data_IF_723857251079
#
_entry.id   IF_723857251079
#
_cell.length_a   1.000
_cell.length_b   1.000
_cell.length_c   1.000
_cell.angle_alpha   90.00
_cell.angle_beta   90.00
_cell.angle_gamma   90.00
#
_symmetry.space_group_name_H-M   'P 1'
#
loop_
_entity.id
_entity.type
_entity.pdbx_description
1 polymer ?
#
# COMPACT_ATOMS: atom_id res chain seq x y z
N UNK A 1 29.64 3.85 -27.12
CA UNK A 1 28.29 2.97 -27.92
C UNK A 1 27.86 1.60 -27.19
N UNK A 2 28.15 1.60 -25.94
CA UNK A 2 28.01 -0.11 -25.52
C UNK A 2 26.50 0.40 -24.36
N UNK A 3 26.10 1.51 -23.70
CA UNK A 3 24.74 1.65 -23.22
C UNK A 3 23.74 1.68 -24.03
N UNK A 4 23.81 2.21 -25.07
CA UNK A 4 22.41 2.20 -26.01
C UNK A 4 21.82 0.99 -26.45
N UNK A 5 22.88 -0.27 -26.05
CA UNK A 5 22.17 -1.60 -26.50
C UNK A 5 21.37 -1.97 -25.02
N UNK A 6 21.96 -1.80 -24.12
CA UNK A 6 21.26 -2.11 -22.68
C UNK A 6 19.90 -0.76 -22.41
N UNK A 7 20.19 -0.09 -22.81
CA UNK A 7 18.88 0.59 -22.88
C UNK A 7 17.70 -0.13 -23.72
N UNK A 8 18.05 -0.30 -24.62
CA UNK A 8 17.07 -1.15 -25.70
C UNK A 8 16.42 -2.27 -25.25
N UNK A 9 17.53 -3.07 -24.86
CA UNK A 9 17.16 -4.16 -24.14
C UNK A 9 15.90 -4.38 -22.79
N UNK A 10 16.56 -2.97 -22.21
CA UNK A 10 15.65 -3.02 -20.92
C UNK A 10 14.33 -2.63 -21.56
N UNK A 11 14.05 -1.24 -22.03
CA UNK A 11 12.95 -0.73 -22.82
C UNK A 11 12.32 -1.93 -24.04
N UNK A 12 12.95 -2.92 -24.29
CA UNK A 12 12.38 -4.08 -24.83
C UNK A 12 11.49 -5.44 -23.71
N UNK A 13 12.32 -5.41 -22.62
CA UNK A 13 12.07 -6.38 -21.24
C UNK A 13 10.35 -5.70 -20.89
N UNK A 14 10.99 -4.32 -20.58
CA UNK A 14 9.63 -3.67 -19.92
C UNK A 14 8.57 -3.87 -20.98
N UNK A 15 8.54 -3.21 -22.00
CA UNK A 15 7.40 -3.79 -23.39
C UNK A 15 6.90 -5.17 -23.17
N UNK A 16 7.28 -6.27 -22.81
CA UNK A 16 7.24 -7.83 -22.49
C UNK A 16 6.08 -8.47 -21.27
N UNK A 17 5.69 -7.05 -20.77
CA UNK A 17 4.71 -7.11 -19.47
C UNK A 17 3.26 -7.52 -20.09
N UNK A 18 2.59 -8.80 -19.93
CA UNK A 18 1.16 -9.19 -20.29
C UNK A 18 0.39 -8.12 -19.79
N UNK A 19 -0.64 -8.07 -20.27
CA UNK A 19 -1.33 -6.91 -19.82
C UNK A 19 -1.92 -7.38 -18.28
N UNK A 20 -2.15 -6.21 -17.57
CA UNK A 20 -2.20 -6.17 -15.98
C UNK A 20 -3.54 -5.60 -16.28
N UNK A 21 -4.48 -7.24 -16.40
CA UNK A 21 -5.82 -7.21 -16.44
C UNK A 21 -5.56 -8.64 -14.96
N UNK A 22 -5.95 -8.07 -13.58
CA UNK A 22 -6.45 -8.24 -12.87
C UNK A 22 -6.02 -10.06 -12.87
N UNK A 23 -5.02 -10.35 -11.60
CA UNK A 23 -4.76 -10.97 -10.43
C UNK A 23 -5.15 -12.33 -11.08
N UNK A 24 -3.82 -13.59 -11.11
CA UNK A 24 -4.12 -14.79 -10.46
C UNK A 24 -5.03 -16.05 -11.19
N UNK A 25 -5.04 -16.90 -11.73
CA UNK A 25 -5.70 -17.96 -12.77
C UNK A 25 -6.81 -18.46 -11.31
N UNK A 26 -6.48 -18.31 -10.14
CA UNK A 26 -7.09 -18.82 -9.23
C UNK A 26 -8.87 -18.16 -9.17
N UNK A 27 -8.95 -16.61 -9.36
CA UNK A 27 -9.63 -15.66 -9.50
C UNK A 27 -10.69 -15.57 -10.51
N UNK A 28 -9.63 -15.86 -11.34
CA UNK A 28 -10.62 -15.80 -12.74
C UNK A 28 -11.36 -16.87 -13.52
N UNK A 29 -11.19 -18.40 -12.39
CA UNK A 29 -11.99 -19.37 -12.73
C UNK A 29 -13.19 -19.28 -12.19
N UNK A 30 -13.34 -18.92 -10.75
CA UNK A 30 -14.56 -18.61 -9.69
C UNK A 30 -15.65 -17.69 -10.44
N UNK A 31 -15.19 -16.65 -11.42
CA UNK A 31 -15.35 -15.70 -12.01
C UNK A 31 -16.62 -16.02 -13.44
N UNK A 32 -15.76 -16.62 -14.00
CA UNK A 32 -16.10 -17.34 -14.97
C UNK A 32 -17.04 -18.48 -15.03
N UNK A 33 -16.75 -19.19 -14.14
CA UNK A 33 -18.05 -20.05 -13.75
C UNK A 33 -19.40 -19.19 -13.04
N UNK A 34 -19.17 -18.52 -12.50
CA UNK A 34 -20.08 -17.46 -11.89
C UNK A 34 -20.85 -17.17 -13.12
N UNK A 35 -20.44 -16.43 -14.12
CA UNK A 35 -20.84 -15.44 -14.75
C UNK A 35 -21.73 -16.90 -15.53
N UNK A 36 -21.48 -17.93 -16.15
CA UNK A 36 -21.40 -19.11 -17.09
C UNK A 36 -23.15 -19.78 -16.40
N UNK A 37 -22.72 -19.80 -15.40
CA UNK A 37 -24.48 -19.84 -14.08
C UNK A 37 -25.46 -19.03 -14.03
N UNK A 38 -25.00 -17.62 -14.82
CA UNK A 38 -26.30 -17.00 -15.12
C UNK A 38 -26.41 -15.69 -14.02
N UNK A 39 -25.93 -15.25 -12.77
CA UNK A 39 -25.47 -15.01 -11.77
C UNK A 39 -24.78 -13.63 -12.05
N UNK A 40 -24.75 -12.91 -12.47
CA UNK A 40 -23.78 -11.77 -13.28
C UNK A 40 -23.91 -10.67 -12.25
N UNK A 41 -24.23 -10.60 -10.97
CA UNK A 41 -24.92 -9.61 -10.48
C UNK A 41 -23.60 -9.78 -8.99
N UNK A 42 -22.85 -10.98 -9.15
CA UNK A 42 -21.51 -11.33 -8.14
C UNK A 42 -20.62 -10.63 -9.06
N UNK A 43 -20.65 -10.60 -10.25
CA UNK A 43 -19.58 -10.19 -10.67
C UNK A 43 -19.09 -8.49 -10.46
N UNK A 44 -19.78 -8.22 -10.66
CA UNK A 44 -20.02 -6.49 -9.86
C UNK A 44 -19.58 -6.41 -8.71
N UNK A 45 -19.67 -6.93 -7.78
CA UNK A 45 -19.47 -6.70 -6.35
C UNK A 45 -18.15 -7.50 -6.01
N UNK A 46 -17.54 -8.09 -6.95
CA UNK A 46 -16.15 -8.54 -6.29
C UNK A 46 -15.17 -7.48 -6.40
N UNK A 47 -15.20 -6.71 -7.49
CA UNK A 47 -14.29 -5.36 -7.90
C UNK A 47 -14.12 -4.72 -6.10
N UNK A 48 -15.08 -3.79 -5.59
CA UNK A 48 -15.24 -3.55 -4.58
C UNK A 48 -14.53 -3.95 -3.31
N UNK A 49 -15.25 -5.35 -3.28
CA UNK A 49 -14.03 -6.65 -2.26
C UNK A 49 -13.04 -6.19 -2.60
N UNK A 50 -11.88 -6.25 -3.55
CA UNK A 50 -10.86 -6.27 -3.63
C UNK A 50 -10.29 -4.72 -3.02
N UNK A 51 -10.85 -3.55 -3.59
CA UNK A 51 -10.44 -2.11 -2.94
C UNK A 51 -10.70 -2.18 -1.53
N UNK A 52 -11.86 -3.06 -0.80
CA UNK A 52 -12.57 -3.39 0.41
C UNK A 52 -10.66 -3.84 1.21
N UNK A 53 -10.44 -4.77 0.62
CA UNK A 53 -10.02 -6.06 1.46
C UNK A 53 -7.93 -4.98 1.26
N UNK A 54 -8.02 -4.65 0.11
CA UNK A 54 -6.99 -3.43 0.18
C UNK A 54 -6.59 -2.53 0.38
N UNK A 55 -8.01 -1.78 1.52
CA UNK A 55 -7.94 -0.54 2.03
C UNK A 55 -7.76 -0.84 3.64
N UNK A 56 -7.96 -1.83 3.92
CA UNK A 56 -8.40 -2.45 4.93
C UNK A 56 -6.33 -1.82 5.94
N UNK A 57 -5.52 -2.58 5.55
CA UNK A 57 -3.99 -2.58 5.59
C UNK A 57 -3.34 -1.10 5.65
N UNK A 58 -3.91 -0.43 4.42
CA UNK A 58 -3.34 0.89 4.62
C UNK A 58 -4.30 1.71 5.72
N UNK A 59 -5.36 1.51 6.06
CA UNK A 59 -6.19 2.38 6.94
C UNK A 59 -5.56 1.69 8.44
N UNK A 60 -4.90 0.69 8.79
CA UNK A 60 -4.78 0.03 10.16
C UNK A 60 -3.42 1.15 10.18
N UNK A 61 -2.68 1.00 9.38
CA UNK A 61 -1.27 1.22 9.48
C UNK A 61 -1.02 3.04 9.32
N UNK A 62 -2.08 3.68 8.89
CA UNK A 62 -2.08 5.25 8.57
C UNK A 62 -2.49 5.61 10.47
N UNK A 63 -3.49 4.95 10.85
CA UNK A 63 -4.10 4.98 12.31
C UNK A 63 -2.70 5.07 13.12
N UNK A 64 -2.12 3.51 13.15
CA UNK A 64 -0.88 3.26 14.33
C UNK A 64 0.37 4.62 13.78
N UNK A 65 0.49 4.76 12.94
CA UNK A 65 1.44 6.19 12.54
C UNK A 65 0.86 7.67 13.02
N UNK A 66 -0.60 7.55 12.77
CA UNK A 66 -0.60 8.94 13.47
C UNK A 66 -0.84 9.03 14.64
N UNK A 67 -1.39 7.83 15.74
CA UNK A 67 -1.09 7.75 17.12
C UNK A 67 -0.03 7.41 17.49
N UNK A 68 1.18 6.89 17.19
CA UNK A 68 2.26 7.29 17.44
C UNK A 68 3.06 8.59 17.05
N UNK A 69 3.03 9.48 15.81
CA UNK A 69 3.19 10.82 15.99
C UNK A 69 2.37 11.46 17.07
N UNK A 70 1.28 11.49 16.88
CA UNK A 70 0.51 12.36 18.31
C UNK A 70 1.50 11.99 19.45
N UNK A 71 1.71 10.59 19.87
CA UNK A 71 2.38 10.80 21.55
C UNK A 71 3.48 10.92 21.75
N UNK A 72 4.47 10.51 20.22
CA UNK A 72 5.67 11.47 20.65
C UNK A 72 5.80 12.62 20.52
N UNK A 73 5.37 14.05 19.50
CA UNK A 73 5.16 14.71 19.85
C UNK A 73 4.56 15.56 21.35
N UNK A 74 4.30 14.67 21.74
CA UNK A 74 3.87 15.17 23.46
C UNK A 74 5.08 14.62 24.38
N UNK A 75 5.74 13.28 24.22
CA UNK A 75 7.22 13.25 25.02
C UNK A 75 8.06 14.36 24.39
N UNK A 76 8.00 14.60 23.39
CA UNK A 76 8.98 15.24 22.94
C UNK A 76 8.98 16.90 23.78
N UNK A 77 7.84 17.47 23.69
CA UNK A 77 7.59 18.55 24.98
C UNK A 77 8.08 18.16 25.89
N UNK A 78 7.54 16.45 26.56
CA UNK A 78 7.58 16.69 28.49
C UNK A 78 9.81 16.74 28.78
N UNK A 79 10.13 16.48 27.26
CA UNK A 79 11.58 16.34 27.72
C UNK A 79 12.23 17.65 27.24
N UNK A 80 11.60 18.24 26.69
CA UNK A 80 12.19 19.98 26.81
C UNK A 80 12.16 20.47 27.81
N UNK A 81 10.63 20.59 28.56
CA UNK A 81 10.61 20.54 29.96
C UNK A 81 11.59 20.59 31.26
N UNK A 82 11.78 19.17 30.80
CA UNK A 82 13.03 18.60 31.66
C UNK A 82 14.59 19.13 31.24
N UNK A 83 14.61 19.04 30.13
CA UNK A 83 15.88 19.63 29.83
C UNK A 83 15.97 20.45 30.04
N UNK A 84 15.21 21.62 30.17
CA UNK A 84 15.26 23.18 30.35
C UNK A 84 15.34 23.24 32.10
N UNK A 85 14.46 22.59 32.76
CA UNK A 85 14.55 22.33 34.35
C UNK A 85 16.04 22.00 35.23
N UNK A 86 16.46 21.00 34.53
CA UNK A 86 18.30 20.79 34.86
C UNK A 86 19.35 21.90 34.52
N UNK A 87 19.01 22.42 32.78
CA UNK A 87 19.67 23.32 32.75
C UNK A 87 20.07 24.53 33.28
N UNK A 88 18.93 24.85 34.07
CA UNK A 88 18.51 25.80 35.02
C UNK A 88 19.14 25.58 36.61
N UNK A 89 19.13 24.65 37.00
CA UNK A 89 19.60 23.77 38.11
C UNK A 89 20.73 23.63 38.06
N UNK A 90 21.46 23.52 36.76
CA UNK A 90 22.83 23.20 36.92
C UNK A 90 23.85 24.58 36.56
N UNK A 91 23.09 26.32 35.91
CA UNK A 91 23.62 26.95 35.96
C UNK A 91 23.27 27.94 37.00
#
# INVERSE_FOLDING_TARGET
>A
MRSWKVWLVVITLMSLTPDLMAQCAMCRSTVESTISNGRSVVASDLNIGIVYLLMIPYLIIASIAYLWYRNSKREYGRRLEITGRVKRALS
#
